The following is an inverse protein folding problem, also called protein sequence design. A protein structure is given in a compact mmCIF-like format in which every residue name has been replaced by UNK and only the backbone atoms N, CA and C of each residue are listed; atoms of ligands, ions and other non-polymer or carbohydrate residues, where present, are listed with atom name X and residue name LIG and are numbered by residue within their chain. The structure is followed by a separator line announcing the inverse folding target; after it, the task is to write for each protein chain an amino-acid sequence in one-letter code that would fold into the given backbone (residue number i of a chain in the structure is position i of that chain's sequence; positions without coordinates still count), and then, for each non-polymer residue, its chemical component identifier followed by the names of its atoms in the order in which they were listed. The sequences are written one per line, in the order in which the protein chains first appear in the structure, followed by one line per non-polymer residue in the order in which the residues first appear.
data_IF_767941546977
#
_entry.id   IF_767941546977
#
_cell.length_a   1.000
_cell.length_b   1.000
_cell.length_c   1.000
_cell.angle_alpha   90.00
_cell.angle_beta   90.00
_cell.angle_gamma   90.00
#
_symmetry.space_group_name_H-M   'P 1'
#
loop_
_entity.id
_entity.type
_entity.pdbx_description
1 polymer ?
#
# COMPACT_ATOMS: atom_id res chain seq x y z
N UNK A 1 -27.31 -47.44 -8.72
CA UNK A 1 -25.76 -46.58 -7.89
C UNK A 1 -25.50 -45.68 -8.98
N UNK A 2 -25.71 -44.23 -8.70
CA UNK A 2 -25.19 -43.44 -9.51
C UNK A 2 -23.55 -43.42 -9.36
N UNK A 3 -22.44 -43.24 -9.72
CA UNK A 3 -21.25 -43.28 -10.11
C UNK A 3 -20.79 -41.28 -10.21
N UNK A 4 -20.39 -40.80 -9.25
CA UNK A 4 -20.14 -39.48 -9.33
C UNK A 4 -18.77 -39.07 -9.94
N UNK A 5 -19.29 -38.88 -11.08
CA UNK A 5 -17.46 -38.35 -11.81
C UNK A 5 -16.97 -36.99 -11.67
N UNK A 6 -16.10 -36.77 -10.77
CA UNK A 6 -15.37 -35.52 -10.40
C UNK A 6 -14.48 -35.04 -11.76
N UNK A 7 -15.07 -34.52 -12.57
CA UNK A 7 -14.19 -34.24 -13.54
C UNK A 7 -13.11 -32.52 -13.06
N UNK A 8 -11.86 -32.94 -12.95
CA UNK A 8 -10.96 -32.08 -13.09
C UNK A 8 -11.08 -30.69 -13.66
N UNK A 9 -11.62 -29.50 -12.95
CA UNK A 9 -11.57 -28.49 -13.70
C UNK A 9 -10.35 -28.10 -13.92
N UNK A 10 -9.80 -27.37 -15.33
CA UNK A 10 -8.44 -26.85 -15.65
C UNK A 10 -8.00 -25.79 -14.97
N UNK A 11 -6.76 -26.12 -14.60
CA UNK A 11 -6.10 -24.97 -13.54
C UNK A 11 -5.95 -23.09 -13.51
N UNK A 12 -6.39 -23.22 -14.79
CA UNK A 12 -6.85 -21.96 -15.61
C UNK A 12 -8.25 -21.39 -15.37
N UNK A 13 -8.84 -21.97 -15.06
CA UNK A 13 -10.23 -21.70 -14.56
C UNK A 13 -10.30 -21.28 -13.36
N UNK A 14 -9.53 -21.20 -12.41
CA UNK A 14 -9.14 -21.07 -10.94
C UNK A 14 -9.14 -19.00 -10.37
N UNK A 15 -8.77 -19.04 -12.03
CA UNK A 15 -8.33 -17.34 -11.90
C UNK A 15 -9.59 -16.39 -11.88
N UNK A 16 -10.76 -16.83 -12.33
CA UNK A 16 -11.84 -16.28 -12.59
C UNK A 16 -12.88 -16.42 -10.87
N UNK A 17 -12.63 -16.67 -9.92
CA UNK A 17 -13.06 -16.27 -9.00
C UNK A 17 -12.82 -14.80 -8.12
N UNK A 18 -13.40 -14.22 -9.70
CA UNK A 18 -12.81 -12.46 -9.17
C UNK A 18 -14.26 -11.73 -8.67
N UNK A 19 -14.73 -12.21 -7.21
CA UNK A 19 -15.28 -10.98 -6.24
C UNK A 19 -15.29 -11.62 -4.98
N UNK A 20 -14.71 -12.45 -4.22
CA UNK A 20 -14.60 -12.63 -2.69
C UNK A 20 -13.30 -12.36 -1.55
N UNK A 21 -12.23 -12.40 -2.84
CA UNK A 21 -10.97 -12.07 -2.15
C UNK A 21 -11.16 -10.38 -2.56
N UNK A 22 -11.13 -10.06 -1.36
CA UNK A 22 -10.93 -8.94 -0.69
C UNK A 22 -9.71 -8.50 -1.12
N UNK A 23 -9.00 -7.21 -2.00
CA UNK A 23 -7.82 -6.64 -2.58
C UNK A 23 -6.99 -6.54 -0.69
N UNK A 24 -7.04 -7.45 -0.44
CA UNK A 24 -6.78 -6.92 0.92
C UNK A 24 -4.91 -6.49 0.63
N UNK A 25 -4.63 -5.12 1.50
CA UNK A 25 -3.15 -4.48 1.39
C UNK A 25 -2.45 -5.75 2.60
N UNK A 26 -1.41 -5.72 1.70
CA UNK A 26 -0.48 -6.98 2.75
C UNK A 26 0.85 -6.24 2.59
N UNK A 27 1.53 -5.97 3.98
CA UNK A 27 2.62 -5.46 4.26
C UNK A 27 3.79 -5.83 3.04
N UNK A 28 4.93 -5.23 2.76
CA UNK A 28 5.69 -5.22 1.39
C UNK A 28 5.03 -4.86 0.17
N UNK A 29 3.37 -4.42 0.22
CA UNK A 29 3.31 -4.22 -1.01
C UNK A 29 3.64 -2.54 -1.34
N UNK A 30 3.55 -3.01 -3.14
CA UNK A 30 4.28 -1.64 -3.72
C UNK A 30 2.45 -0.72 -3.57
N UNK A 31 2.37 0.40 -3.34
CA UNK A 31 1.31 1.36 -3.68
C UNK A 31 1.32 2.41 -3.91
N UNK A 32 0.71 3.17 -4.23
CA UNK A 32 0.33 5.03 -4.50
C UNK A 32 -0.60 5.43 -3.65
N UNK A 33 -0.15 6.45 -2.97
CA UNK A 33 -0.69 7.13 -2.02
C UNK A 33 -1.47 8.28 -2.86
N UNK A 34 -3.23 8.26 -2.60
CA UNK A 34 -3.51 9.56 -3.75
C UNK A 34 -3.42 9.00 -5.12
N UNK A 35 -2.98 8.23 -5.32
CA UNK A 35 -2.77 7.93 -6.72
C UNK A 35 -1.23 8.36 -7.63
N UNK A 36 -0.66 9.12 -6.86
CA UNK A 36 0.49 9.87 -7.10
C UNK A 36 1.48 9.53 -6.51
N UNK A 37 1.87 9.52 -5.09
CA UNK A 37 2.88 9.22 -4.39
C UNK A 37 3.39 8.12 -4.29
N UNK A 38 4.45 7.19 -4.66
CA UNK A 38 4.62 5.57 -4.47
C UNK A 38 5.60 5.88 -3.41
N UNK A 39 5.27 4.60 -2.57
CA UNK A 39 5.56 3.97 -1.62
C UNK A 39 5.49 2.20 -1.27
N UNK A 40 5.89 1.57 0.03
CA UNK A 40 5.68 0.18 0.45
C UNK A 40 4.94 0.60 1.66
N UNK A 41 3.82 -0.55 1.21
CA UNK A 41 3.26 -0.88 3.14
C UNK A 41 4.07 -1.54 4.01
N UNK A 42 4.24 -0.79 5.01
CA UNK A 42 4.91 -1.07 6.12
C UNK A 42 3.76 -1.22 7.39
N UNK A 43 2.85 -0.76 7.52
CA UNK A 43 1.85 -1.26 8.65
C UNK A 43 0.55 -1.45 7.65
N UNK A 44 -0.15 -2.70 8.20
CA UNK A 44 -1.57 -2.44 8.11
C UNK A 44 -2.59 -3.05 9.58
N UNK A 45 -3.21 -2.48 10.02
CA UNK A 45 -4.14 -2.47 10.93
C UNK A 45 -5.01 -0.92 11.80
N UNK A 46 -5.24 -1.55 13.11
CA UNK A 46 -5.46 -0.85 13.99
C UNK A 46 -4.86 0.36 14.86
N UNK A 47 -5.20 1.37 14.80
CA UNK A 47 -4.00 2.47 14.89
C UNK A 47 -4.68 3.43 16.39
N UNK A 48 -3.72 3.62 17.42
CA UNK A 48 -3.91 4.51 18.97
C UNK A 48 -4.58 5.66 18.59
N UNK A 49 -4.20 6.36 17.09
CA UNK A 49 -4.72 7.64 16.88
C UNK A 49 -5.58 7.98 16.09
N UNK A 50 -6.27 6.69 15.38
CA UNK A 50 -8.14 6.62 14.69
C UNK A 50 -8.56 5.34 14.88
N UNK A 51 -10.27 5.06 14.67
CA UNK A 51 -10.91 4.30 14.35
C UNK A 51 -10.40 3.52 13.27
N UNK A 52 -10.36 2.48 13.34
CA UNK A 52 -10.60 1.70 11.89
C UNK A 52 -9.16 1.06 11.10
N UNK A 53 -9.12 0.51 9.84
CA UNK A 53 -7.95 0.02 9.44
C UNK A 53 -7.21 1.61 9.16
N UNK A 54 -6.06 1.32 8.97
CA UNK A 54 -4.93 2.12 8.51
C UNK A 54 -3.87 1.46 7.97
N UNK A 55 -2.99 1.98 6.85
CA UNK A 55 -1.81 1.51 6.09
C UNK A 55 -0.57 3.03 6.83
N UNK A 56 0.22 2.03 7.17
CA UNK A 56 1.25 2.58 7.32
C UNK A 56 2.26 2.62 6.03
N UNK A 57 2.74 3.34 5.38
CA UNK A 57 3.82 3.66 4.16
C UNK A 57 4.85 4.46 4.47
N UNK A 58 6.06 3.66 3.58
CA UNK A 58 7.11 4.16 3.69
C UNK A 58 7.53 4.43 2.36
N UNK A 59 7.58 5.91 2.38
CA UNK A 59 7.46 6.55 0.64
C UNK A 59 8.79 6.18 0.09
N UNK A 60 8.80 6.29 -0.99
CA UNK A 60 10.13 6.20 -1.89
C UNK A 60 11.09 7.91 -1.46
N UNK A 61 10.12 9.12 -1.41
CA UNK A 61 11.11 10.51 -1.44
C UNK A 61 10.46 10.98 0.12
N UNK A 62 11.14 11.94 0.78
CA UNK A 62 10.98 11.98 2.29
C UNK A 62 9.81 13.40 1.80
N UNK A 63 8.78 13.15 1.56
CA UNK A 63 7.57 13.72 1.46
C UNK A 63 6.34 13.47 3.01
N UNK A 64 6.72 12.45 3.43
CA UNK A 64 5.53 12.09 4.37
C UNK A 64 6.08 12.90 5.65
N UNK A 65 4.73 12.36 6.46
CA UNK A 65 4.64 12.95 8.20
C UNK A 65 5.61 12.68 9.05
N UNK A 66 5.79 11.48 9.17
CA UNK A 66 6.73 10.87 9.95
C UNK A 66 7.79 10.02 9.83
N UNK A 67 8.03 9.26 11.22
CA UNK A 67 8.90 8.26 10.88
C UNK A 67 9.05 7.29 11.47
N UNK A 68 7.58 6.30 10.59
CA UNK A 68 7.06 5.02 11.26
C UNK A 68 6.49 5.13 12.77
N UNK A 69 6.17 6.55 13.49
CA UNK A 69 5.87 6.79 14.94
C UNK A 69 4.79 7.75 14.95
N UNK A 70 3.77 7.43 15.44
CA UNK A 70 3.03 8.56 16.07
C UNK A 70 2.75 9.12 17.14
N UNK A 71 2.58 10.21 17.89
CA UNK A 71 2.30 10.67 19.02
C UNK A 71 3.13 9.67 20.20
N UNK A 72 4.53 9.03 19.65
CA UNK A 72 5.35 7.75 20.66
C UNK A 72 5.10 6.70 20.38
N UNK A 73 4.33 6.52 19.68
CA UNK A 73 3.77 5.02 19.77
C UNK A 73 4.40 4.47 18.31
N UNK A 74 5.34 3.63 18.10
CA UNK A 74 5.77 3.18 16.67
C UNK A 74 5.00 1.70 16.34
N UNK A 75 4.77 2.23 14.68
CA UNK A 75 4.18 0.88 14.21
C UNK A 75 5.00 0.41 13.29
N UNK A 76 5.97 1.10 12.27
CA UNK A 76 6.94 0.12 11.74
C UNK A 76 8.59 0.67 11.75
N UNK A 77 9.45 0.19 11.28
CA UNK A 77 10.99 0.41 10.87
C UNK A 77 11.07 0.66 10.07
N UNK A 78 12.70 1.47 9.42
CA UNK A 78 12.88 0.61 7.93
C UNK A 78 13.43 -0.95 8.33
N UNK A 79 13.25 -2.02 7.55
CA UNK A 79 14.25 -3.41 7.74
C UNK A 79 15.74 -3.10 7.21
N UNK A 80 16.42 -3.39 7.81
CA UNK A 80 17.95 -3.23 7.47
C UNK A 80 18.36 -3.93 6.09
N UNK A 81 17.66 -4.81 5.31
CA UNK A 81 17.74 -5.49 4.07
C UNK A 81 18.04 -4.63 2.49
N UNK A 82 18.24 -3.00 2.54
CA UNK A 82 18.66 -2.44 1.97
C UNK A 82 19.09 -1.16 1.84
N UNK A 83 20.41 -1.04 3.08
CA UNK A 83 21.02 0.36 3.10
C UNK A 83 22.65 -0.05 2.33
N UNK A 84 22.81 0.75 1.05
CA UNK A 84 24.10 1.54 0.96
C UNK A 84 25.23 2.22 2.20
N UNK A 85 26.27 1.83 2.15
CA UNK A 85 26.78 1.43 3.64
C UNK A 85 27.36 2.79 4.48
N UNK A 86 26.69 3.83 3.90
CA UNK A 86 26.83 5.05 4.44
C UNK A 86 25.03 5.54 5.65
N UNK A 87 24.29 4.51 5.50
CA UNK A 87 23.22 4.85 6.09
C UNK A 87 22.67 4.04 7.17
N UNK A 88 23.48 3.50 7.96
CA UNK A 88 23.41 2.72 8.56
C UNK A 88 23.28 2.62 10.25
N UNK A 89 22.90 4.51 10.64
CA UNK A 89 22.73 4.67 12.13
C UNK A 89 21.10 4.93 12.14
N UNK A 90 20.21 4.84 11.35
CA UNK A 90 18.52 4.83 11.40
C UNK A 90 18.16 3.69 12.12
N UNK A 91 17.95 3.55 13.32
CA UNK A 91 17.08 2.80 13.85
C UNK A 91 14.88 2.86 13.39
N UNK A 92 15.11 4.15 12.74
CA UNK A 92 14.10 4.31 12.39
C UNK A 92 13.56 4.64 10.80
N UNK A 93 12.30 4.49 10.30
CA UNK A 93 12.20 4.91 9.08
C UNK A 93 12.90 6.31 9.21
N UNK A 94 13.38 6.66 8.13
CA UNK A 94 13.82 8.34 8.02
C UNK A 94 12.91 8.75 7.86
N UNK A 95 12.99 10.93 8.74
CA UNK A 95 11.98 11.44 9.49
C UNK A 95 11.29 12.02 7.36
N UNK A 96 10.40 12.51 7.61
CA UNK A 96 9.57 12.41 6.65
C UNK A 96 9.37 11.03 5.73
N UNK A 97 9.61 10.15 5.43
CA UNK A 97 9.24 8.99 4.77
C UNK A 97 8.47 7.81 4.86
N UNK A 98 7.65 8.15 6.39
CA UNK A 98 6.46 7.38 6.77
C UNK A 98 5.13 8.43 6.83
N UNK A 99 4.49 7.68 6.38
CA UNK A 99 3.03 8.12 6.09
C UNK A 99 1.67 7.38 6.48
N UNK A 100 0.45 8.00 6.93
CA UNK A 100 -0.23 6.99 7.23
C UNK A 100 -1.61 7.44 6.42
N UNK A 101 -2.20 6.29 5.57
CA UNK A 101 -3.51 6.50 5.36
C UNK A 101 -4.21 5.76 5.19
N UNK A 102 -5.73 6.29 5.27
CA UNK A 102 -6.60 5.14 4.79
C UNK A 102 -6.37 3.98 3.58
N UNK A 103 -6.85 3.01 3.52
CA UNK A 103 -6.83 1.63 2.80
C UNK A 103 -7.15 1.91 1.69
N UNK A 104 -8.55 2.60 1.66
CA UNK A 104 -9.32 3.88 -0.09
C UNK A 104 -8.41 4.68 -0.35
N UNK A 105 -7.36 5.78 0.13
CA UNK A 105 -6.38 6.42 -0.75
C UNK A 105 -5.52 5.35 -1.37
N UNK A 106 -5.53 3.99 -1.13
CA UNK A 106 -4.06 3.19 -1.99
C UNK A 106 -4.58 2.75 -2.84
N UNK A 107 -3.71 2.72 -4.42
CA UNK A 107 -3.56 2.01 -5.40
C UNK A 107 -2.33 1.43 -5.55
N UNK A 108 -2.88 -0.09 -6.47
CA UNK A 108 -1.63 -0.85 -6.73
C UNK A 108 -1.12 -0.26 -7.87
N UNK A 109 -1.27 0.76 -8.99
CA UNK A 109 -0.86 1.66 -9.90
C UNK A 109 -1.16 3.18 -10.10
N UNK A 110 -0.41 4.16 -10.91
CA UNK A 110 -0.66 5.20 -10.49
C UNK A 110 -1.75 5.41 -11.28
N UNK A 111 -2.27 6.64 -10.41
CA UNK A 111 -3.30 7.11 -11.49
C UNK A 111 -3.19 8.53 -12.25
N UNK A 112 -3.36 7.99 -13.61
CA UNK A 112 -3.20 9.51 -14.64
C UNK A 112 -4.40 10.00 -14.13
N UNK A 113 -4.15 11.23 -13.47
CA UNK A 113 -4.94 12.60 -13.72
C UNK A 113 -4.84 13.02 -15.09
N UNK A 114 -5.88 12.83 -15.95
CA UNK A 114 -6.14 13.34 -17.79
C UNK A 114 -6.14 15.10 -16.86
N UNK A 115 -5.68 15.89 -16.85
CA UNK A 115 -5.70 17.36 -17.10
C UNK A 115 -7.48 17.53 -18.14
N UNK A 116 -7.90 17.86 -17.42
CA UNK A 116 -9.21 18.53 -18.46
C UNK A 116 -8.26 19.50 -19.73
N UNK A 117 -8.50 18.90 -21.05
CA UNK A 117 -8.23 18.89 -21.90
C UNK A 117 -8.95 20.60 -21.89
N UNK A 118 -7.52 21.71 -21.98
CA UNK A 118 -8.08 23.05 -22.07
C UNK A 118 -8.80 23.48 -23.08
N UNK A 119 -9.16 22.32 -24.01
CA UNK A 119 -9.65 23.31 -25.24
C UNK A 119 -11.37 22.97 -24.98
N UNK A 120 -11.98 22.83 -23.70
CA UNK A 120 -13.15 22.76 -23.20
C UNK A 120 -13.36 23.94 -22.74
N UNK A 121 -12.32 25.17 -22.64
CA UNK A 121 -12.77 26.44 -21.48
C UNK A 121 -13.55 27.33 -22.54
N UNK A 122 -13.80 27.51 -23.40
CA UNK A 122 -13.79 28.07 -24.46
C UNK A 122 -15.05 27.76 -25.42
N UNK A 123 -16.23 26.74 -25.05
CA UNK A 123 -17.06 26.89 -25.75
C UNK A 123 -18.49 27.51 -24.99
#
# INVERSE_FOLDING_TARGET
MRKVSVTALPISSLLSVSSCVARKWLVGDRCYVGGTVPGRIAFVGDTRFGPGEWAGVVLDEPVGENNGSVAGVMYFQKDDKYVDVEQLYQENCAPNYGLFCRLSKLSKQPVVIQQPDAASAFR
#
